data_IF_318698475848
#
_entry.id   IF_318698475848
#
_cell.length_a   1.000
_cell.length_b   1.000
_cell.length_c   1.000
_cell.angle_alpha   90.00
_cell.angle_beta   90.00
_cell.angle_gamma   90.00
#
_symmetry.space_group_name_H-M   'P 1'
#
loop_
_entity.id
_entity.type
_entity.pdbx_description
1 polymer ?
#
# COMPACT_ATOMS: atom_id res chain seq x y z
N UNK A 1 -10.66 21.02 -31.61
CA UNK A 1 -9.60 19.57 -31.15
C UNK A 1 -10.80 18.87 -30.18
N UNK A 2 -10.75 17.68 -30.53
CA UNK A 2 -11.60 16.33 -29.52
C UNK A 2 -10.36 16.32 -28.49
N UNK A 3 -10.44 16.66 -27.27
CA UNK A 3 -9.86 15.98 -26.35
C UNK A 3 -10.24 14.21 -26.50
N UNK A 4 -8.55 13.35 -27.21
CA UNK A 4 -8.74 12.12 -26.14
C UNK A 4 -8.88 11.70 -25.34
N UNK A 5 -10.11 11.11 -24.92
CA UNK A 5 -10.36 10.37 -23.50
C UNK A 5 -9.69 9.29 -23.23
N UNK A 6 -8.45 9.46 -22.47
CA UNK A 6 -7.47 8.19 -22.33
C UNK A 6 -8.01 7.71 -21.06
N UNK A 7 -8.43 6.48 -21.19
CA UNK A 7 -8.63 5.29 -20.03
C UNK A 7 -7.76 5.03 -19.34
N UNK A 8 -7.44 5.56 -17.68
CA UNK A 8 -6.84 5.12 -17.47
C UNK A 8 -6.82 3.55 -16.68
N UNK A 9 -5.91 2.49 -16.90
CA UNK A 9 -5.43 0.88 -16.72
C UNK A 9 -4.44 1.35 -15.81
N UNK A 10 -4.75 1.09 -14.50
CA UNK A 10 -3.41 1.20 -13.57
C UNK A 10 -2.90 -0.76 -13.99
N UNK A 11 -1.44 -0.31 -14.30
CA UNK A 11 -0.71 -1.65 -14.17
C UNK A 11 -0.27 -2.30 -12.63
N UNK A 12 -1.07 -3.38 -12.40
CA UNK A 12 -1.04 -4.11 -11.01
C UNK A 12 0.27 -4.69 -11.16
N UNK A 13 1.31 -3.98 -10.29
CA UNK A 13 2.63 -4.97 -10.68
C UNK A 13 2.79 -5.82 -9.76
N UNK A 14 3.90 -7.16 -10.26
CA UNK A 14 3.76 -8.32 -9.29
C UNK A 14 4.12 -8.52 -7.88
N UNK A 15 5.14 -7.26 -7.34
CA UNK A 15 5.42 -7.56 -6.12
C UNK A 15 3.99 -7.22 -5.12
N UNK A 16 2.85 -6.32 -5.85
CA UNK A 16 1.80 -6.39 -4.60
C UNK A 16 0.90 -7.74 -4.83
N UNK A 17 0.93 -8.42 -6.14
CA UNK A 17 0.39 -9.52 -5.70
C UNK A 17 0.88 -10.52 -4.87
N UNK A 18 2.33 -10.82 -4.99
CA UNK A 18 3.23 -11.93 -4.30
C UNK A 18 2.81 -11.20 -2.81
N UNK A 19 3.15 -9.89 -2.14
CA UNK A 19 2.59 -9.61 -0.92
C UNK A 19 1.24 -9.96 -0.03
N UNK A 20 0.23 -9.58 -1.19
CA UNK A 20 -1.09 -9.89 -1.16
C UNK A 20 -1.35 -11.43 -0.56
N UNK A 21 -0.47 -12.09 -1.30
CA UNK A 21 -0.96 -13.57 -1.52
C UNK A 21 0.25 -14.32 -0.16
N UNK A 22 1.23 -13.57 -0.19
CA UNK A 22 1.72 -13.99 1.16
C UNK A 22 0.97 -13.35 2.69
N UNK A 23 0.39 -12.28 2.56
CA UNK A 23 -0.36 -12.56 4.20
C UNK A 23 -1.83 -12.95 3.87
N UNK A 24 -2.28 -13.63 2.67
CA UNK A 24 -3.46 -14.21 2.83
C UNK A 24 -3.22 -15.61 2.83
N UNK A 25 -1.57 -16.07 2.43
CA UNK A 25 -1.16 -17.31 3.22
C UNK A 25 -1.20 -17.50 4.65
N UNK A 26 -1.18 -16.95 5.32
CA UNK A 26 -1.51 -16.72 6.72
C UNK A 26 -2.31 -16.57 7.34
N UNK A 27 -3.53 -15.65 6.84
CA UNK A 27 -4.51 -15.53 7.17
C UNK A 27 -5.18 -15.51 6.32
N UNK A 28 -5.86 -16.14 6.31
CA UNK A 28 -6.52 -16.68 4.28
C UNK A 28 -8.52 -16.22 4.52
N UNK A 29 -8.72 -15.18 6.11
CA UNK A 29 -10.18 -14.97 6.19
C UNK A 29 -10.51 -14.18 6.40
N UNK A 30 -9.36 -12.77 5.77
CA UNK A 30 -8.99 -11.45 6.24
C UNK A 30 -9.60 -10.40 5.08
N UNK A 31 -10.27 -9.07 5.25
CA UNK A 31 -10.00 -8.34 4.32
C UNK A 31 -9.18 -8.09 4.05
N UNK A 32 -8.38 -7.88 3.33
CA UNK A 32 -6.88 -6.90 2.59
C UNK A 32 -7.26 -6.06 1.07
N UNK A 33 -6.86 -5.19 1.36
CA UNK A 33 -5.99 -4.06 -0.20
C UNK A 33 -4.55 -3.99 -0.10
N UNK A 34 -3.90 -4.19 -0.85
CA UNK A 34 -2.89 -3.71 -1.31
C UNK A 34 -2.64 -2.93 -2.23
N UNK A 35 -1.99 -1.71 -2.18
CA UNK A 35 -1.86 -0.62 -3.27
C UNK A 35 -0.80 -0.42 -3.24
N UNK A 36 -0.44 1.06 -4.21
CA UNK A 36 0.80 1.38 -3.89
C UNK A 36 0.75 3.03 -4.54
N UNK A 37 1.18 3.78 -3.96
CA UNK A 37 1.16 5.53 -4.12
C UNK A 37 1.51 5.66 -5.92
N UNK A 38 2.21 4.75 -6.75
CA UNK A 38 2.71 4.86 -7.62
C UNK A 38 1.66 5.54 -8.67
N UNK A 39 0.07 4.46 -8.23
CA UNK A 39 -0.96 4.54 -9.45
C UNK A 39 -1.10 5.77 -9.58
N UNK A 40 -1.18 6.80 -8.64
CA UNK A 40 -1.53 8.32 -8.48
C UNK A 40 -0.73 9.10 -9.55
N UNK A 41 0.51 8.78 -10.22
CA UNK A 41 1.62 9.21 -10.75
C UNK A 41 1.49 9.90 -12.05
N UNK A 42 0.33 9.28 -13.03
CA UNK A 42 -0.75 9.82 -13.94
C UNK A 42 -1.23 10.52 -13.88
N UNK A 43 -1.64 11.39 -12.59
CA UNK A 43 -2.29 12.28 -12.20
C UNK A 43 -1.51 13.10 -11.52
N UNK A 44 -0.21 13.35 -11.76
CA UNK A 44 0.93 13.57 -11.14
C UNK A 44 1.77 14.67 -11.45
N UNK A 45 2.04 16.16 -11.36
CA UNK A 45 3.05 16.63 -12.51
C UNK A 45 4.36 16.94 -11.79
N UNK A 46 3.91 16.89 -10.41
CA UNK A 46 4.78 17.69 -9.69
C UNK A 46 5.22 16.57 -8.58
N UNK A 47 5.19 14.90 -8.44
CA UNK A 47 4.88 13.96 -7.05
C UNK A 47 6.12 14.05 -7.04
N UNK A 48 6.57 13.63 -5.28
CA UNK A 48 7.03 13.51 -4.96
C UNK A 48 7.95 12.01 -5.52
N UNK A 49 9.49 11.83 -5.19
CA UNK A 49 10.13 10.65 -5.49
C UNK A 49 9.74 9.20 -5.00
N UNK A 50 8.84 9.38 -3.76
CA UNK A 50 8.79 8.30 -2.72
C UNK A 50 7.32 7.79 -3.26
N UNK A 51 7.76 6.28 -3.43
CA UNK A 51 6.31 5.02 -3.94
C UNK A 51 6.31 4.14 -2.64
N UNK A 52 5.37 4.76 -1.61
CA UNK A 52 4.74 4.12 -0.62
C UNK A 52 3.83 2.50 -1.35
N UNK A 53 4.01 1.70 -0.52
CA UNK A 53 3.56 0.30 -0.85
C UNK A 53 2.43 0.53 0.85
N UNK A 54 0.87 -0.01 0.62
CA UNK A 54 0.29 0.53 1.80
C UNK A 54 -0.33 -0.81 1.42
N UNK A 55 -0.68 -1.86 2.51
CA UNK A 55 -1.45 -2.70 3.20
C UNK A 55 -2.43 -2.56 4.20
N UNK A 56 -3.90 -2.83 3.53
CA UNK A 56 -4.59 -2.64 4.42
C UNK A 56 -5.44 -3.46 4.72
N UNK A 57 -5.73 -3.42 6.30
CA UNK A 57 -6.04 -4.87 7.03
C UNK A 57 -7.33 -4.60 7.56
N UNK A 58 -8.22 -5.92 8.28
CA UNK A 58 -9.15 -5.24 9.05
C UNK A 58 -8.39 -5.03 10.88
N UNK A 59 -8.96 -4.00 11.74
CA UNK A 59 -8.48 -2.81 12.60
C UNK A 59 -7.94 -4.20 13.78
N UNK A 60 -8.84 -5.54 13.95
CA UNK A 60 -8.11 -6.41 14.92
C UNK A 60 -6.88 -7.70 14.44
N UNK A 61 -6.72 -7.56 13.31
CA UNK A 61 -5.17 -8.42 12.56
C UNK A 61 -4.11 -7.07 12.14
N UNK A 62 -4.20 -6.00 11.90
CA UNK A 62 -3.39 -4.89 11.69
C UNK A 62 -1.60 -5.33 12.18
N UNK A 63 -1.94 -5.36 13.86
CA UNK A 63 -0.26 -5.36 14.56
C UNK A 63 -0.25 -7.04 14.41
N UNK A 64 -0.73 -7.76 13.88
CA UNK A 64 -0.69 -9.28 13.19
C UNK A 64 0.41 -9.27 12.31
N UNK A 65 -0.42 -8.97 11.06
CA UNK A 65 0.08 -8.16 9.67
C UNK A 65 1.44 -7.64 9.62
N UNK A 66 1.52 -6.90 10.64
CA UNK A 66 2.61 -5.60 10.67
C UNK A 66 3.91 -6.47 11.58
N UNK A 67 3.69 -7.50 11.88
CA UNK A 67 4.44 -8.60 12.74
C UNK A 67 4.97 -9.38 11.61
N UNK A 68 4.39 -10.48 10.97
CA UNK A 68 4.61 -11.16 9.84
C UNK A 68 5.36 -10.38 8.34
N UNK A 69 5.21 -9.13 8.51
CA UNK A 69 5.76 -8.52 7.16
C UNK A 69 7.10 -7.66 7.98
N UNK A 70 7.31 -7.61 9.13
CA UNK A 70 8.17 -6.79 9.72
C UNK A 70 9.64 -8.28 9.76
N UNK A 71 9.04 -9.37 10.19
CA UNK A 71 10.35 -10.49 9.75
C UNK A 71 10.58 -10.85 8.60
N UNK A 72 10.19 -10.32 7.25
CA UNK A 72 10.05 -11.05 5.96
C UNK A 72 11.10 -9.23 5.18
N UNK A 73 10.64 -8.17 6.08
CA UNK A 73 11.07 -6.59 5.24
C UNK A 73 11.20 -5.38 6.17
N UNK A 74 12.27 -4.92 6.37
CA UNK A 74 12.97 -3.98 7.16
C UNK A 74 12.22 -2.60 7.16
N UNK A 75 11.80 -2.23 6.24
CA UNK A 75 10.80 -1.16 5.95
C UNK A 75 9.53 -1.17 5.69
N UNK A 76 9.02 -1.73 7.20
CA UNK A 76 7.63 -1.80 7.36
C UNK A 76 7.53 -1.21 8.50
N UNK A 77 5.97 -0.48 8.78
CA UNK A 77 5.60 0.63 9.60
C UNK A 77 4.71 0.52 9.87
N UNK A 78 3.60 0.41 11.49
CA UNK A 78 2.58 0.17 11.55
C UNK A 78 2.16 1.87 12.20
N UNK A 79 0.89 1.86 11.40
CA UNK A 79 -0.37 3.05 11.13
C UNK A 79 0.80 4.83 11.63
N UNK A 80 1.79 5.00 10.85
CA UNK A 80 2.39 6.06 11.37
C UNK A 80 2.08 7.66 11.50
N UNK A 81 2.39 8.17 12.29
CA UNK A 81 2.19 9.15 12.69
C UNK A 81 2.44 10.38 11.08
N UNK A 82 1.57 10.96 10.95
CA UNK A 82 2.05 11.97 10.09
C UNK A 82 3.67 13.06 10.12
N UNK A 83 4.19 13.07 11.07
CA UNK A 83 5.35 13.68 11.50
C UNK A 83 6.32 13.11 10.87
N UNK A 84 5.89 11.65 11.82
CA UNK A 84 7.21 10.35 11.61
C UNK A 84 7.30 10.20 10.09
N UNK A 85 5.83 9.96 8.95
CA UNK A 85 5.93 9.68 7.80
C UNK A 85 6.92 10.85 7.26
N UNK A 86 6.53 12.34 6.98
CA UNK A 86 7.32 13.17 6.41
C UNK A 86 8.40 13.61 6.98
N UNK A 87 8.79 13.15 8.19
CA UNK A 87 10.04 13.06 8.55
C UNK A 87 11.42 12.43 8.11
N UNK A 88 10.85 11.13 8.55
CA UNK A 88 11.97 9.24 8.37
C UNK A 88 11.51 8.80 6.97
N UNK A 89 9.97 8.61 7.27
CA UNK A 89 9.61 7.49 6.12
C UNK A 89 9.90 8.18 4.44
N UNK A 90 9.74 8.93 4.41
CA UNK A 90 9.70 9.94 3.31
C UNK A 90 11.48 9.46 2.57
N UNK A 91 11.86 9.14 3.19
CA UNK A 91 13.92 9.22 2.63
C UNK A 91 14.51 7.70 2.18
N UNK A 92 12.94 6.77 3.36
CA UNK A 92 13.45 5.34 2.95
C UNK A 92 12.40 4.62 1.46
N UNK A 93 13.77 4.06 0.24
CA UNK A 93 12.98 3.54 -0.28
C UNK A 93 11.79 2.21 -0.43
N UNK A 94 11.34 2.43 -1.17
CA UNK A 94 9.67 1.63 -0.90
C UNK A 94 9.21 1.14 0.49
N UNK A 95 9.01 2.03 0.88
CA UNK A 95 8.36 1.73 2.52
C UNK A 95 7.01 1.21 2.40
N UNK A 96 6.66 -0.02 3.32
CA UNK A 96 5.08 -0.72 3.29
C UNK A 96 4.82 -0.13 4.40
N UNK A 97 3.47 0.51 4.27
CA UNK A 97 2.83 1.09 5.71
C UNK A 97 1.56 0.28 5.67
N UNK A 98 1.33 -0.83 6.97
CA UNK A 98 0.37 -1.04 7.49
C UNK A 98 -0.42 -0.14 8.27
N UNK A 99 -2.15 -0.35 7.57
CA UNK A 99 -2.83 0.47 8.17
C UNK A 99 -4.09 -0.37 8.44
N UNK A 100 -5.11 0.00 9.11
CA UNK A 100 -6.31 -0.19 9.38
C UNK A 100 -7.06 -0.23 7.82
N UNK A 101 -7.90 -0.79 7.55
CA UNK A 101 -8.84 -0.19 6.66
C UNK A 101 -10.01 0.64 7.17
N UNK A 102 -10.06 1.17 5.80
CA UNK A 102 -11.29 2.12 6.14
C UNK A 102 -12.52 1.77 5.55
N UNK A 103 -13.75 2.24 5.78
CA UNK A 103 -15.13 1.63 5.18
C UNK A 103 -14.76 1.86 3.32
N UNK A 104 -14.10 2.97 3.03
CA UNK A 104 -14.18 3.18 1.42
C UNK A 104 -12.83 2.27 0.43
N UNK A 105 -12.03 1.76 1.37
CA UNK A 105 -10.87 1.11 1.08
C UNK A 105 -11.19 -0.27 0.09
N UNK A 106 -10.26 -0.17 -1.27
CA UNK A 106 -11.20 -0.92 -2.73
C UNK A 106 -10.15 -2.14 -2.51
N UNK A 107 -11.25 -2.82 -1.99
CA UNK A 107 -11.30 -4.08 -1.89
C UNK A 107 -11.45 -5.20 -3.41
N UNK A 108 -10.56 -6.04 -3.69
CA UNK A 108 -11.12 -6.77 -4.71
C UNK A 108 -11.88 -7.79 -4.36
N UNK A 109 -13.34 -8.04 -4.67
CA UNK A 109 -13.71 -9.33 -5.07
C UNK A 109 -13.32 -10.63 -5.96
#
# INVERSE_FOLDING_TARGET
MVGKNQIFVPAIKNNLKVLNNSVLSIFPFIEICVWSTSLFNEFSKHQSNVVFTMVEVEKTVEESVFLYLKEHNKNVFLNPKKELLSIYIVEINNPIIVKSLVSESPLQK
#
